data_IF_848819230796
#
_entry.id   IF_848819230796
#
_cell.length_a   1.000
_cell.length_b   1.000
_cell.length_c   1.000
_cell.angle_alpha   90.00
_cell.angle_beta   90.00
_cell.angle_gamma   90.00
#
_symmetry.space_group_name_H-M   'P 1'
#
loop_
_entity.id
_entity.type
_entity.pdbx_description
1 polymer ?
#
# COMPACT_ATOMS: atom_id res chain seq x y z
N UNK A 1 53.23 71.60 20.70
CA UNK A 1 54.07 70.71 19.87
C UNK A 1 53.93 69.31 20.26
N UNK A 2 53.21 68.72 19.71
CA UNK A 2 53.44 68.15 18.15
C UNK A 2 54.83 67.42 18.20
N UNK A 3 54.57 65.70 18.54
CA UNK A 3 54.99 64.98 17.79
C UNK A 3 54.94 63.03 18.48
N UNK A 4 54.39 62.37 17.17
CA UNK A 4 54.88 61.00 16.82
C UNK A 4 54.34 59.97 17.91
N UNK A 5 53.03 59.42 17.12
CA UNK A 5 53.03 58.15 17.91
C UNK A 5 53.52 56.96 16.71
N UNK A 6 53.94 56.33 16.42
CA UNK A 6 54.29 55.24 15.68
C UNK A 6 54.02 53.48 16.79
N UNK A 7 53.21 52.97 15.75
CA UNK A 7 53.11 51.39 15.86
C UNK A 7 53.95 50.78 16.15
N UNK A 8 53.95 49.33 16.96
CA UNK A 8 54.23 48.70 16.55
C UNK A 8 53.47 47.20 17.65
N UNK A 9 52.54 46.31 17.11
CA UNK A 9 52.32 45.41 17.76
C UNK A 9 51.21 44.77 18.01
N UNK A 10 49.76 45.18 17.28
CA UNK A 10 48.59 44.00 17.14
C UNK A 10 49.04 42.48 16.58
N UNK A 11 48.53 41.47 17.31
CA UNK A 11 46.92 41.52 17.34
C UNK A 11 46.19 40.26 18.29
N UNK A 12 46.34 40.65 19.48
CA UNK A 12 45.37 39.05 19.85
C UNK A 12 43.85 38.64 20.05
N UNK A 13 43.45 38.10 18.88
CA UNK A 13 42.13 38.08 17.85
C UNK A 13 41.88 36.49 18.99
N UNK A 14 41.09 37.01 19.91
CA UNK A 14 40.53 36.18 20.85
C UNK A 14 39.55 35.17 19.86
N UNK A 15 39.67 34.26 18.75
CA UNK A 15 38.49 33.36 18.71
C UNK A 15 37.61 32.78 19.49
N UNK A 16 36.61 33.55 19.54
CA UNK A 16 35.59 33.05 19.86
C UNK A 16 34.95 31.96 18.86
N UNK A 17 35.42 30.33 18.96
CA UNK A 17 34.49 30.02 17.84
C UNK A 17 33.58 29.38 18.86
N UNK A 18 32.26 30.25 18.45
CA UNK A 18 30.63 30.18 18.59
C UNK A 18 30.88 28.60 17.76
N UNK A 19 30.65 27.18 18.17
CA UNK A 19 29.89 26.09 17.56
C UNK A 19 28.19 26.36 17.24
N UNK A 20 28.06 26.86 16.68
CA UNK A 20 26.68 26.87 15.95
C UNK A 20 27.02 25.35 15.84
N UNK A 21 26.40 24.49 16.26
CA UNK A 21 25.65 23.19 16.23
C UNK A 21 24.31 23.56 14.91
N UNK A 22 24.88 24.28 13.87
CA UNK A 22 24.05 23.84 12.97
C UNK A 22 23.55 22.86 12.37
N UNK A 23 21.99 21.79 13.00
CA UNK A 23 21.91 20.38 13.13
C UNK A 23 22.05 20.62 11.26
N UNK A 24 22.80 19.66 10.37
CA UNK A 24 23.02 19.69 9.31
C UNK A 24 21.73 19.17 8.86
N UNK A 25 20.86 19.20 7.46
CA UNK A 25 20.06 18.68 7.39
C UNK A 25 20.61 17.40 6.86
N UNK A 26 20.20 16.34 6.62
CA UNK A 26 20.96 15.10 6.77
C UNK A 26 19.66 14.30 5.23
N UNK A 27 19.79 14.01 4.04
CA UNK A 27 19.51 13.44 3.02
C UNK A 27 19.57 11.91 3.17
N UNK A 28 18.58 10.75 3.17
CA UNK A 28 18.58 9.60 2.92
C UNK A 28 17.82 8.98 1.25
N UNK A 29 18.89 8.26 1.02
CA UNK A 29 17.97 7.95 -0.24
C UNK A 29 16.96 6.48 0.71
N UNK A 30 15.70 5.90 -0.14
CA UNK A 30 14.73 5.04 0.11
C UNK A 30 15.12 4.62 -1.67
N UNK A 31 14.78 3.26 -1.98
CA UNK A 31 15.07 2.65 -2.96
C UNK A 31 13.58 2.36 -3.55
N UNK A 32 13.60 2.00 -4.52
CA UNK A 32 12.18 1.26 -5.86
C UNK A 32 12.72 0.35 -6.61
N UNK A 33 12.56 -0.88 -7.16
CA UNK A 33 12.54 -1.59 -7.84
C UNK A 33 11.64 -1.44 -9.31
N UNK A 34 10.71 -0.18 -9.18
CA UNK A 34 9.83 0.09 -9.76
C UNK A 34 10.13 1.12 -10.91
N UNK A 35 9.46 1.22 -11.87
CA UNK A 35 10.19 1.99 -13.28
C UNK A 35 10.07 3.56 -13.20
N UNK A 36 10.91 4.63 -14.00
CA UNK A 36 10.45 5.93 -13.44
C UNK A 36 9.19 5.71 -14.38
N UNK A 37 8.09 6.55 -14.02
CA UNK A 37 6.66 6.73 -14.90
C UNK A 37 5.88 6.03 -14.74
N UNK A 38 6.17 4.87 -13.52
CA UNK A 38 4.98 3.65 -13.41
C UNK A 38 4.02 4.51 -12.32
N UNK A 39 3.05 3.91 -11.69
CA UNK A 39 2.29 4.32 -11.13
C UNK A 39 2.43 4.58 -9.33
N UNK A 40 3.66 2.89 -9.40
CA UNK A 40 4.33 2.78 -8.14
C UNK A 40 5.39 3.45 -8.00
N UNK A 41 6.12 3.94 -9.26
CA UNK A 41 7.06 5.28 -8.82
C UNK A 41 6.96 6.47 -8.70
N UNK A 42 5.50 6.63 -9.45
CA UNK A 42 4.83 8.18 -8.99
C UNK A 42 4.34 8.40 -7.42
N UNK A 43 3.68 7.12 -7.19
CA UNK A 43 2.90 7.04 -6.02
C UNK A 43 4.63 7.18 -4.71
N UNK A 44 5.11 6.68 -4.76
CA UNK A 44 6.47 6.56 -3.96
C UNK A 44 6.90 8.19 -4.32
N UNK A 45 7.25 8.82 -5.19
CA UNK A 45 7.86 10.32 -5.53
C UNK A 45 6.93 11.31 -5.02
N UNK A 46 5.42 10.82 -4.74
CA UNK A 46 4.52 11.90 -3.99
C UNK A 46 5.04 11.46 -2.58
N UNK A 47 4.67 10.32 -2.42
CA UNK A 47 5.06 10.23 -0.70
C UNK A 47 6.19 10.79 -0.39
N UNK A 48 7.08 11.02 -1.24
CA UNK A 48 8.83 11.40 -0.54
C UNK A 48 8.31 13.07 -0.65
N UNK A 49 8.09 13.52 -1.46
CA UNK A 49 7.57 15.18 -1.50
C UNK A 49 6.71 15.65 -0.29
N UNK A 50 5.81 14.62 0.05
CA UNK A 50 4.72 14.84 1.10
C UNK A 50 5.63 15.07 2.41
N UNK A 51 6.52 13.94 2.64
CA UNK A 51 7.50 13.87 3.64
C UNK A 51 8.52 15.27 4.29
N UNK A 52 9.08 15.29 2.61
CA UNK A 52 9.96 16.09 2.76
C UNK A 52 9.52 17.78 3.01
N UNK A 53 8.02 17.74 2.42
CA UNK A 53 7.64 19.34 2.67
C UNK A 53 6.68 19.18 4.14
N UNK A 54 5.82 18.15 4.57
CA UNK A 54 5.11 18.15 5.84
C UNK A 54 6.27 17.99 7.36
N UNK A 55 7.45 17.31 7.08
CA UNK A 55 8.06 16.77 8.33
C UNK A 55 9.74 17.09 7.91
N UNK A 56 10.34 17.27 7.09
CA UNK A 56 11.57 17.64 6.53
C UNK A 56 12.07 19.02 7.62
N UNK A 57 11.28 19.92 7.76
CA UNK A 57 11.71 20.91 8.15
C UNK A 57 11.77 21.10 9.87
N UNK A 58 11.08 19.93 10.28
CA UNK A 58 11.26 20.05 11.84
C UNK A 58 12.12 18.67 12.12
N UNK A 59 12.40 17.57 11.23
CA UNK A 59 13.04 16.54 11.81
C UNK A 59 14.30 16.53 11.10
N UNK A 60 14.59 17.68 9.99
CA UNK A 60 15.65 17.43 9.69
C UNK A 60 15.98 16.29 8.58
N UNK A 61 15.18 15.70 8.50
CA UNK A 61 15.65 14.25 7.50
C UNK A 61 15.19 14.76 6.09
N UNK A 62 15.59 14.77 5.00
CA UNK A 62 15.09 14.99 3.99
C UNK A 62 15.26 13.35 3.05
N UNK A 63 14.47 12.88 2.27
CA UNK A 63 14.89 11.73 1.29
C UNK A 63 14.64 11.98 -0.18
N UNK A 64 15.29 11.25 -0.97
CA UNK A 64 15.61 10.66 -2.09
C UNK A 64 15.37 9.59 -2.32
N UNK A 65 14.19 9.37 -3.22
CA UNK A 65 14.28 8.34 -4.61
C UNK A 65 15.39 7.74 -5.02
N UNK A 66 15.87 6.68 -4.90
CA UNK A 66 16.64 5.97 -5.95
C UNK A 66 16.06 4.78 -6.75
N UNK A 67 15.80 4.75 -8.02
CA UNK A 67 15.55 3.96 -8.91
C UNK A 67 16.01 3.04 -9.66
N UNK A 68 15.94 1.96 -10.33
CA UNK A 68 16.58 1.54 -11.99
C UNK A 68 17.08 2.81 -12.95
N UNK A 69 18.14 2.50 -13.20
CA UNK A 69 18.66 3.25 -14.56
C UNK A 69 18.56 2.79 -15.23
N UNK A 70 18.09 1.48 -15.75
CA UNK A 70 17.67 0.69 -16.70
C UNK A 70 16.27 -0.23 -16.28
N UNK A 71 15.14 -0.16 -17.01
CA UNK A 71 13.81 -0.47 -17.32
C UNK A 71 13.88 -1.63 -17.54
N UNK A 72 14.86 -2.18 -18.64
CA UNK A 72 14.93 -3.74 -19.25
C UNK A 72 15.48 -4.46 -18.46
N UNK A 73 16.48 -4.06 -17.26
CA UNK A 73 17.40 -5.00 -16.77
C UNK A 73 16.32 -6.07 -15.65
N UNK A 74 17.31 -7.19 -15.32
CA UNK A 74 16.43 -8.06 -14.54
C UNK A 74 16.67 -7.49 -13.21
N UNK A 75 15.53 -7.80 -12.31
CA UNK A 75 15.42 -7.47 -10.94
C UNK A 75 16.52 -7.49 -9.84
N UNK A 76 17.18 -8.57 -10.21
CA UNK A 76 18.48 -8.39 -9.33
C UNK A 76 19.58 -7.37 -9.87
N UNK A 77 19.66 -7.20 -10.92
CA UNK A 77 20.53 -5.88 -11.59
C UNK A 77 20.08 -4.57 -11.16
N UNK A 78 18.86 -4.31 -11.20
CA UNK A 78 18.11 -3.49 -10.31
C UNK A 78 18.33 -2.98 -9.19
N UNK A 79 18.44 -4.35 -8.43
CA UNK A 79 18.39 -4.72 -6.84
C UNK A 79 19.99 -3.55 -6.68
N UNK A 80 21.06 -4.33 -7.62
CA UNK A 80 22.20 -3.72 -7.27
C UNK A 80 22.76 -2.52 -7.17
N UNK A 81 21.84 -2.08 -8.37
CA UNK A 81 22.14 -0.45 -9.01
C UNK A 81 21.25 0.33 -7.89
N UNK A 82 20.54 -0.10 -7.13
CA UNK A 82 19.33 0.68 -6.10
C UNK A 82 20.96 0.70 -4.52
N UNK A 83 21.36 -0.40 -4.09
CA UNK A 83 21.84 -0.35 -3.42
C UNK A 83 23.28 -0.13 -3.04
N UNK A 84 23.82 0.63 -4.29
CA UNK A 84 25.13 0.79 -4.97
C UNK A 84 24.76 2.41 -4.41
N UNK A 85 23.55 3.33 -4.47
CA UNK A 85 23.41 4.82 -4.35
C UNK A 85 23.21 4.43 -2.81
N UNK A 86 23.23 3.56 -1.48
CA UNK A 86 23.44 3.40 0.15
C UNK A 86 21.79 4.09 0.49
N UNK A 87 20.87 3.36 0.37
CA UNK A 87 19.59 2.93 0.42
C UNK A 87 19.34 2.64 1.99
N UNK A 88 18.63 3.50 2.59
CA UNK A 88 18.29 3.31 4.08
C UNK A 88 17.12 1.92 4.21
N UNK A 89 16.44 1.71 2.35
CA UNK A 89 14.84 0.88 2.86
C UNK A 89 14.76 1.15 1.26
N UNK A 90 14.19 -0.43 1.20
CA UNK A 90 13.33 -0.47 -0.60
C UNK A 90 12.10 -0.41 0.14
N UNK A 91 11.52 -0.06 -1.00
CA UNK A 91 10.03 0.01 -1.24
C UNK A 91 9.62 -0.87 -2.17
N UNK A 92 8.67 -1.72 -1.69
CA UNK A 92 8.35 -3.04 -2.41
C UNK A 92 6.82 -2.81 -3.26
N UNK A 93 6.60 -2.92 -4.53
CA UNK A 93 5.64 -2.19 -4.91
C UNK A 93 4.54 -3.56 -5.31
N UNK A 94 3.64 -3.50 -6.03
CA UNK A 94 2.59 -4.73 -6.58
C UNK A 94 2.92 -4.95 -8.00
N UNK A 95 4.05 -4.24 -8.77
CA UNK A 95 4.16 -4.26 -10.11
C UNK A 95 4.86 -5.49 -10.81
N UNK A 96 5.42 -5.86 -9.28
CA UNK A 96 6.00 -7.53 -10.05
C UNK A 96 5.71 -8.91 -9.64
N UNK A 97 5.90 -9.62 -10.70
CA UNK A 97 5.79 -11.01 -10.41
C UNK A 97 6.10 -11.80 -9.01
N UNK A 98 5.30 -12.42 -8.89
CA UNK A 98 5.71 -13.39 -7.46
C UNK A 98 6.98 -14.19 -7.44
N UNK A 99 7.39 -14.16 -8.45
CA UNK A 99 8.74 -14.97 -8.49
C UNK A 99 9.83 -13.57 -8.41
N UNK A 100 9.82 -12.62 -9.09
CA UNK A 100 10.76 -11.38 -8.64
C UNK A 100 10.40 -10.90 -7.38
N UNK A 101 9.61 -11.13 -6.90
CA UNK A 101 9.03 -10.21 -5.49
C UNK A 101 10.26 -11.15 -4.34
N UNK A 102 9.91 -12.66 -4.91
CA UNK A 102 11.05 -13.35 -4.03
C UNK A 102 12.31 -13.27 -4.29
N UNK A 103 12.79 -12.99 -4.96
CA UNK A 103 14.04 -12.59 -5.38
C UNK A 103 14.83 -11.32 -4.76
N UNK A 104 13.83 -10.19 -5.09
CA UNK A 104 14.53 -8.96 -4.38
C UNK A 104 14.30 -9.10 -2.88
N UNK A 105 12.99 -9.36 -1.87
CA UNK A 105 12.79 -9.78 -0.46
C UNK A 105 13.86 -10.99 -0.30
N UNK A 106 14.75 -11.69 -1.10
CA UNK A 106 16.08 -12.91 -0.87
C UNK A 106 17.48 -11.87 -0.54
N UNK A 107 17.46 -10.85 -1.67
CA UNK A 107 18.43 -10.02 -1.77
C UNK A 107 18.08 -8.78 -0.35
N UNK A 108 16.86 -8.62 -0.19
CA UNK A 108 17.06 -7.90 1.18
C UNK A 108 17.43 -8.33 2.84
N UNK A 109 17.02 -9.54 2.69
CA UNK A 109 17.56 -10.52 3.43
C UNK A 109 18.86 -10.60 3.42
N UNK A 110 19.62 -11.32 2.36
CA UNK A 110 20.97 -11.14 2.07
C UNK A 110 22.02 -10.12 2.42
N UNK A 111 21.49 -9.08 2.09
CA UNK A 111 22.38 -7.70 2.33
C UNK A 111 22.03 -6.84 3.86
N UNK A 112 21.22 -7.18 4.25
CA UNK A 112 20.63 -6.85 5.74
C UNK A 112 20.09 -5.27 5.54
N UNK A 113 18.98 -5.32 4.09
CA UNK A 113 18.30 -4.22 3.74
C UNK A 113 17.07 -4.17 4.08
N UNK A 114 16.36 -3.00 5.01
CA UNK A 114 14.92 -3.50 5.10
C UNK A 114 14.02 -3.46 4.59
N UNK A 115 13.67 -3.91 3.52
CA UNK A 115 12.18 -3.76 3.14
C UNK A 115 10.96 -3.86 3.07
N UNK A 116 10.18 -2.87 2.70
CA UNK A 116 9.02 -2.22 3.22
C UNK A 116 7.91 -2.86 2.25
N UNK A 117 7.11 -3.55 1.84
CA UNK A 117 5.97 -4.29 1.26
C UNK A 117 4.61 -3.81 1.31
N UNK A 118 4.31 -3.18 -0.17
CA UNK A 118 3.14 -2.68 0.50
C UNK A 118 1.89 -3.50 0.06
N UNK A 119 2.40 -4.90 -0.41
CA UNK A 119 1.16 -6.15 -0.07
C UNK A 119 2.01 -7.28 0.54
N UNK A 120 0.87 -7.90 0.95
CA UNK A 120 1.38 -9.13 1.19
C UNK A 120 1.53 -10.11 0.32
N UNK A 121 2.56 -10.94 -0.20
CA UNK A 121 2.38 -12.16 -1.16
C UNK A 121 2.40 -13.40 -0.54
N UNK A 122 1.70 -14.35 -1.14
CA UNK A 122 2.10 -15.57 -1.12
C UNK A 122 3.46 -16.52 -0.32
N UNK A 123 3.32 -16.38 0.58
CA UNK A 123 4.98 -17.03 1.50
C UNK A 123 4.70 -18.67 1.59
N UNK A 124 5.59 -18.76 0.36
CA UNK A 124 5.70 -20.30 0.24
C UNK A 124 7.08 -20.97 0.75
N UNK A 125 7.70 -19.71 1.28
CA UNK A 125 9.01 -20.06 2.00
C UNK A 125 9.11 -19.03 2.96
N UNK A 126 10.32 -19.40 4.15
CA UNK A 126 10.68 -18.85 5.67
C UNK A 126 10.51 -17.25 5.62
N UNK A 127 10.29 -16.60 6.99
CA UNK A 127 9.78 -15.28 7.40
C UNK A 127 11.21 -14.77 6.95
N UNK A 128 11.44 -13.96 6.12
CA UNK A 128 12.44 -13.13 5.84
C UNK A 128 12.33 -11.71 6.95
N UNK A 129 13.61 -12.01 7.80
CA UNK A 129 13.81 -11.29 9.17
C UNK A 129 13.77 -9.88 8.35
N UNK A 130 13.89 -9.14 7.24
CA UNK A 130 14.56 -7.78 6.66
C UNK A 130 12.94 -7.60 6.04
N UNK A 131 11.80 -8.01 5.81
CA UNK A 131 10.80 -7.81 5.32
C UNK A 131 9.71 -7.62 6.18
N UNK A 132 8.85 -6.14 5.76
CA UNK A 132 8.29 -5.86 6.94
C UNK A 132 6.78 -5.21 5.79
N UNK A 133 5.49 -5.87 6.03
CA UNK A 133 4.23 -5.58 5.29
C UNK A 133 3.29 -4.52 5.96
N UNK A 134 3.31 -3.28 4.96
CA UNK A 134 2.41 -2.24 5.48
C UNK A 134 1.21 -2.30 4.83
N UNK A 135 1.00 -3.19 3.89
CA UNK A 135 -0.20 -3.62 3.96
C UNK A 135 -1.37 -4.49 4.37
N UNK A 136 -2.31 -4.74 4.09
CA UNK A 136 -3.07 -5.85 4.60
C UNK A 136 -2.29 -7.90 4.11
N UNK A 137 -2.95 -8.23 5.59
CA UNK A 137 -2.50 -9.40 5.56
C UNK A 137 -3.14 -10.25 4.31
N UNK A 138 -2.70 -11.44 3.15
CA UNK A 138 -3.11 -11.88 2.94
C UNK A 138 -4.41 -12.50 3.13
N UNK A 139 -5.57 -12.54 2.33
CA UNK A 139 -7.14 -12.78 2.43
C UNK A 139 -7.83 -12.11 3.74
N UNK A 140 -6.75 -10.85 4.44
CA UNK A 140 -7.82 -9.75 4.86
C UNK A 140 -9.09 -9.15 4.60
N UNK A 141 -9.11 -9.45 3.04
CA UNK A 141 -9.90 -8.41 2.32
C UNK A 141 -11.26 -8.96 2.46
N UNK A 142 -10.98 -10.91 2.10
CA UNK A 142 -11.91 -11.66 1.88
C UNK A 142 -12.45 -12.09 3.13
N UNK A 143 -11.67 -11.87 4.76
CA UNK A 143 -12.33 -12.31 5.37
C UNK A 143 -13.41 -10.97 6.00
N UNK A 144 -13.16 -9.98 5.61
CA UNK A 144 -13.84 -8.64 5.80
C UNK A 144 -15.13 -8.25 4.95
N UNK A 145 -15.07 -8.86 4.07
CA UNK A 145 -16.20 -9.06 3.24
C UNK A 145 -16.92 -10.53 3.26
N UNK A 146 -16.52 -11.50 4.14
CA UNK A 146 -17.38 -12.25 4.80
C UNK A 146 -17.80 -12.03 5.96
N UNK A 147 -17.29 -11.04 7.03
CA UNK A 147 -18.08 -10.64 7.75
C UNK A 147 -19.38 -9.31 7.30
N UNK A 148 -18.51 -8.83 6.41
CA UNK A 148 -19.66 -7.93 6.10
C UNK A 148 -20.60 -8.58 5.01
N UNK A 149 -20.89 -9.84 4.67
CA UNK A 149 -21.88 -10.64 3.91
C UNK A 149 -22.84 -11.33 5.07
N UNK A 150 -22.67 -11.81 6.42
CA UNK A 150 -22.72 -12.35 7.28
C UNK A 150 -23.84 -11.29 8.20
N UNK A 151 -23.79 -9.89 7.84
CA UNK A 151 -24.66 -8.72 8.04
C UNK A 151 -26.02 -8.71 7.13
N UNK A 152 -25.73 -8.55 6.08
CA UNK A 152 -26.57 -8.78 4.93
C UNK A 152 -27.29 -9.87 4.79
N UNK A 153 -27.25 -11.03 5.49
CA UNK A 153 -28.36 -12.22 5.36
C UNK A 153 -27.71 -12.78 3.76
N UNK A 154 -27.11 -12.50 2.58
CA UNK A 154 -27.21 -13.46 1.79
C UNK A 154 -27.74 -14.72 1.85
N UNK A 155 -28.67 -15.43 1.32
CA UNK A 155 -28.43 -17.07 1.00
C UNK A 155 -27.76 -17.45 -0.06
N UNK A 156 -27.61 -16.55 -1.35
CA UNK A 156 -26.85 -17.15 -2.22
C UNK A 156 -26.06 -16.28 -2.87
N UNK A 157 -24.82 -15.89 -3.76
CA UNK A 157 -24.08 -15.19 -4.66
C UNK A 157 -22.98 -15.66 -5.45
N UNK A 158 -23.33 -15.04 -6.48
CA UNK A 158 -22.11 -15.21 -7.63
C UNK A 158 -20.50 -14.53 -7.43
N UNK A 159 -19.68 -15.37 -6.93
CA UNK A 159 -18.13 -14.80 -6.99
C UNK A 159 -17.51 -14.47 -8.25
N UNK A 160 -17.42 -13.26 -8.75
CA UNK A 160 -16.75 -13.26 -9.44
C UNK A 160 -15.02 -12.34 -9.36
N UNK A 161 -14.19 -13.48 -10.14
CA UNK A 161 -12.99 -12.96 -9.99
C UNK A 161 -12.22 -12.85 -11.14
N UNK A 162 -10.82 -11.80 -11.28
CA UNK A 162 -10.21 -11.75 -12.28
C UNK A 162 -9.13 -12.91 -12.65
N UNK A 163 -8.60 -13.05 -11.56
CA UNK A 163 -6.81 -13.95 -12.42
C UNK A 163 -7.41 -15.21 -11.14
N UNK A 164 -6.40 -16.31 -12.12
CA UNK A 164 -6.37 -17.62 -11.12
C UNK A 164 -5.72 -17.48 -9.66
N UNK A 165 -4.93 -16.51 -9.61
CA UNK A 165 -3.93 -15.71 -8.73
C UNK A 165 -4.79 -15.55 -6.99
N UNK A 166 -5.78 -14.52 -7.65
CA UNK A 166 -6.75 -14.19 -6.48
C UNK A 166 -7.54 -15.05 -5.69
N UNK A 167 -7.86 -16.32 -6.01
CA UNK A 167 -8.59 -17.57 -5.55
C UNK A 167 -7.85 -18.18 -4.17
N UNK A 168 -6.01 -17.92 -4.28
CA UNK A 168 -5.54 -18.00 -2.64
C UNK A 168 -6.33 -16.89 -1.85
N UNK A 169 -6.48 -15.85 -2.25
CA UNK A 169 -6.52 -14.51 -1.29
C UNK A 169 -8.02 -14.48 -0.95
N UNK A 170 -8.86 -15.47 -1.93
CA UNK A 170 -10.49 -15.19 -1.59
C UNK A 170 -10.72 -16.62 -0.83
N UNK A 171 -9.83 -16.88 -0.51
CA UNK A 171 -9.91 -18.61 -0.10
C UNK A 171 -10.96 -18.40 1.29
N UNK A 172 -10.41 -17.20 1.94
CA UNK A 172 -11.89 -17.42 3.30
C UNK A 172 -13.28 -16.94 2.96
N UNK A 173 -13.23 -16.22 1.73
CA UNK A 173 -14.60 -15.95 1.60
C UNK A 173 -15.57 -17.27 0.84
N UNK A 174 -14.50 -18.42 0.63
CA UNK A 174 -15.23 -19.40 0.07
C UNK A 174 -15.45 -20.65 1.46
N UNK A 175 -14.70 -20.65 2.31
CA UNK A 175 -14.76 -21.32 3.92
C UNK A 175 -15.81 -20.03 4.35
N UNK A 176 -16.14 -19.04 4.26
CA UNK A 176 -17.91 -18.53 4.42
C UNK A 176 -18.69 -19.69 4.62
N UNK A 177 -18.43 -20.10 2.87
CA UNK A 177 -20.12 -21.32 2.62
C UNK A 177 -19.99 -22.32 3.70
N UNK A 178 -18.73 -22.97 4.49
CA UNK A 178 -18.79 -24.06 5.05
C UNK A 178 -19.17 -23.63 6.60
N UNK A 179 -19.11 -22.16 7.45
CA UNK A 179 -19.46 -21.53 8.15
C UNK A 179 -21.56 -21.52 7.73
N UNK A 180 -21.95 -20.72 7.66
CA UNK A 180 -23.12 -20.68 6.82
C UNK A 180 -23.70 -21.84 6.86
N UNK A 181 -23.32 -22.77 6.22
CA UNK A 181 -23.99 -24.50 5.47
C UNK A 181 -24.36 -24.74 7.89
N UNK A 182 -22.96 -24.90 8.40
CA UNK A 182 -23.33 -25.15 9.86
C UNK A 182 -24.37 -24.48 10.51
N UNK A 183 -24.51 -23.14 10.27
CA UNK A 183 -25.20 -22.50 11.32
C UNK A 183 -26.62 -22.56 10.56
N UNK A 184 -27.06 -23.38 9.70
CA UNK A 184 -28.36 -23.81 9.57
C UNK A 184 -28.84 -22.74 8.29
N UNK A 185 -28.06 -22.12 7.94
CA UNK A 185 -28.24 -21.22 6.31
C UNK A 185 -27.75 -22.09 5.37
N UNK A 186 -28.07 -22.70 4.48
CA UNK A 186 -27.99 -23.51 3.16
C UNK A 186 -27.07 -22.45 2.07
N UNK A 187 -25.62 -22.28 1.83
CA UNK A 187 -25.41 -20.83 1.24
C UNK A 187 -24.70 -21.06 -0.53
N UNK A 188 -25.67 -21.52 -0.92
CA UNK A 188 -25.36 -21.29 -2.66
C UNK A 188 -24.49 -20.03 -2.84
N UNK A 189 -23.40 -21.11 -3.25
CA UNK A 189 -22.06 -20.16 -3.68
C UNK A 189 -22.18 -20.37 -5.39
N UNK A 190 -22.06 -19.56 -6.30
CA UNK A 190 -21.05 -19.93 -7.71
C UNK A 190 -20.22 -19.16 -8.13
N UNK A 191 -18.59 -19.82 -8.49
CA UNK A 191 -17.69 -18.82 -8.50
C UNK A 191 -17.47 -19.14 -10.12
N UNK A 192 -17.19 -17.61 -10.62
CA UNK A 192 -16.87 -17.79 -12.17
C UNK A 192 -15.67 -16.92 -12.22
N UNK A 193 -15.09 -16.96 -12.77
CA UNK A 193 -13.73 -16.42 -13.91
C UNK A 193 -14.71 -15.09 -14.19
N UNK A 194 -13.65 -14.06 -14.31
CA UNK A 194 -14.14 -12.82 -15.33
C UNK A 194 -13.36 -13.24 -16.56
N UNK A 195 -14.25 -12.85 -17.84
CA UNK A 195 -13.36 -12.69 -19.20
C UNK A 195 -12.20 -12.16 -19.07
N UNK A 196 -11.59 -12.57 -19.69
CA UNK A 196 -9.74 -12.04 -19.80
C UNK A 196 -9.70 -11.21 -20.81
N UNK A 197 -8.93 -10.41 -21.21
CA UNK A 197 -8.56 -9.50 -22.50
C UNK A 197 -9.78 -8.94 -23.33
N UNK A 198 -10.39 -8.76 -22.89
CA UNK A 198 -11.65 -8.07 -23.01
C UNK A 198 -12.08 -6.79 -22.23
N UNK A 199 -12.97 -6.05 -23.06
CA UNK A 199 -13.63 -4.31 -22.43
C UNK A 199 -15.19 -4.74 -22.59
N UNK A 200 -15.35 -5.69 -22.99
CA UNK A 200 -16.76 -6.57 -23.30
C UNK A 200 -16.87 -7.74 -22.32
N UNK A 201 -17.89 -7.34 -21.24
CA UNK A 201 -18.57 -7.62 -20.56
C UNK A 201 -20.23 -8.14 -20.70
N UNK A 202 -20.79 -7.72 -21.33
CA UNK A 202 -21.88 -7.68 -22.21
C UNK A 202 -21.93 -9.46 -21.92
N UNK A 203 -21.84 -10.02 -22.72
CA UNK A 203 -21.90 -11.83 -22.67
C UNK A 203 -22.27 -12.11 -21.19
N UNK A 204 -21.06 -12.14 -20.65
CA UNK A 204 -20.79 -12.40 -18.87
C UNK A 204 -22.44 -12.32 -18.36
N UNK A 205 -22.19 -10.47 -18.05
CA UNK A 205 -23.71 -10.20 -17.41
C UNK A 205 -25.14 -10.76 -18.04
N UNK A 206 -25.57 -10.86 -19.07
CA UNK A 206 -25.99 -11.49 -20.10
C UNK A 206 -26.44 -13.12 -19.34
N UNK A 207 -24.89 -13.87 -19.40
CA UNK A 207 -25.03 -15.16 -18.79
C UNK A 207 -25.47 -15.10 -17.31
N UNK A 208 -25.09 -14.52 -16.43
CA UNK A 208 -25.56 -14.16 -14.91
C UNK A 208 -26.98 -13.96 -15.49
N UNK A 209 -27.61 -12.73 -15.96
CA UNK A 209 -29.12 -12.40 -16.03
C UNK A 209 -29.84 -13.67 -16.37
N UNK A 210 -29.86 -14.43 -17.02
CA UNK A 210 -30.46 -15.21 -17.95
C UNK A 210 -30.67 -16.76 -17.39
N UNK A 211 -29.06 -17.51 -17.45
CA UNK A 211 -28.85 -18.28 -16.99
C UNK A 211 -28.39 -18.98 -15.56
N UNK A 212 -27.92 -17.97 -14.63
CA UNK A 212 -27.92 -17.73 -13.21
C UNK A 212 -28.96 -17.97 -12.29
N UNK A 213 -29.59 -16.19 -13.01
CA UNK A 213 -30.30 -15.78 -12.27
C UNK A 213 -30.02 -15.62 -11.18
N UNK A 214 -28.72 -15.16 -10.88
CA UNK A 214 -28.79 -14.85 -9.85
C UNK A 214 -28.36 -12.70 -9.65
N UNK A 215 -29.21 -12.36 -8.05
CA UNK A 215 -29.30 -10.89 -7.92
C UNK A 215 -27.91 -10.49 -7.22
N UNK A 216 -27.95 -11.52 -6.43
CA UNK A 216 -26.09 -10.91 -5.40
C UNK A 216 -24.58 -11.24 -6.21
N UNK A 217 -24.21 -9.83 -6.01
CA UNK A 217 -23.13 -10.27 -7.17
C UNK A 217 -22.10 -9.64 -6.51
N UNK A 218 -20.83 -10.61 -6.05
CA UNK A 218 -19.83 -10.14 -5.82
C UNK A 218 -18.51 -10.57 -6.64
N UNK A 219 -17.60 -9.23 -6.91
CA UNK A 219 -16.73 -8.87 -7.60
C UNK A 219 -15.65 -8.72 -7.15
N UNK A 220 -14.42 -8.90 -7.61
CA UNK A 220 -13.24 -9.89 -7.23
C UNK A 220 -12.22 -8.61 -8.66
N UNK A 221 -11.67 -7.75 -8.91
CA UNK A 221 -10.73 -7.38 -9.15
C UNK A 221 -10.11 -5.91 -8.61
N UNK A 222 -8.39 -6.05 -8.49
CA UNK A 222 -7.47 -4.82 -8.10
C UNK A 222 -7.81 -4.02 -9.45
N UNK A 223 -8.20 -4.18 -10.79
CA UNK A 223 -8.11 -3.12 -11.57
C UNK A 223 -9.69 -2.26 -11.29
N UNK A 224 -9.54 -0.71 -11.19
CA UNK A 224 -10.90 -0.20 -10.73
C UNK A 224 -11.58 0.32 -12.65
N UNK A 225 -11.20 0.00 -13.24
CA UNK A 225 -11.23 0.57 -14.88
C UNK A 225 -11.97 -0.93 -15.21
N UNK A 226 -11.56 -2.37 -14.43
CA UNK A 226 -12.78 -3.30 -15.33
C UNK A 226 -13.96 -3.27 -14.14
N UNK A 227 -13.96 -2.25 -12.88
CA UNK A 227 -14.93 -2.69 -12.22
C UNK A 227 -16.26 -1.38 -12.30
N UNK A 228 -15.48 -0.42 -13.30
CA UNK A 228 -16.35 0.97 -13.92
C UNK A 228 -17.09 0.26 -15.31
N UNK A 229 -16.30 -0.48 -15.84
CA UNK A 229 -16.49 -1.17 -17.11
C UNK A 229 -17.80 -1.55 -17.11
N UNK A 230 -17.76 -2.96 -16.24
CA UNK A 230 -18.65 -4.08 -15.31
C UNK A 230 -20.07 -3.05 -14.95
N UNK A 231 -19.69 -2.18 -14.36
CA UNK A 231 -20.71 -1.61 -13.92
C UNK A 231 -21.83 -0.79 -15.07
N UNK A 232 -21.44 -0.16 -16.09
CA UNK A 232 -21.61 0.58 -16.66
C UNK A 232 -22.57 -0.58 -17.93
N UNK A 233 -22.02 -1.58 -18.38
CA UNK A 233 -22.59 -2.60 -19.14
C UNK A 233 -23.80 -3.07 -18.16
N UNK A 234 -23.29 -3.59 -17.17
CA UNK A 234 -24.49 -3.94 -16.71
C UNK A 234 -25.83 -3.13 -16.78
N UNK A 235 -25.52 -2.08 -16.42
CA UNK A 235 -26.59 -0.53 -16.86
C UNK A 235 -27.05 -0.86 -17.77
N UNK A 236 -26.53 -0.85 -18.90
CA UNK A 236 -27.19 -1.28 -20.02
C UNK A 236 -28.15 -2.56 -20.46
N UNK A 237 -28.10 -3.06 -19.77
CA UNK A 237 -28.78 -4.64 -19.35
C UNK A 237 -30.15 -4.42 -18.45
N UNK A 238 -30.19 -3.54 -17.71
CA UNK A 238 -31.14 -3.31 -16.26
C UNK A 238 -30.77 -4.43 -15.50
N UNK A 239 -29.24 -4.36 -14.73
CA UNK A 239 -28.81 -5.22 -13.68
C UNK A 239 -28.39 -3.67 -12.72
N UNK A 240 -28.68 -2.71 -13.02
CA UNK A 240 -28.15 -1.60 -12.24
C UNK A 240 -29.49 -1.06 -11.65
N UNK A 241 -30.51 -1.77 -11.31
CA UNK A 241 -31.59 -1.24 -10.97
C UNK A 241 -31.86 -2.78 -9.83
N UNK A 242 -32.67 -2.66 -9.12
CA UNK A 242 -33.96 -3.70 -8.04
C UNK A 242 -34.25 -4.63 -8.67
N UNK A 243 -33.75 -6.51 -8.74
CA UNK A 243 -33.42 -6.54 -7.33
C UNK A 243 -31.68 -6.84 -6.85
N UNK A 244 -30.79 -5.82 -8.28
CA UNK A 244 -29.64 -6.64 -7.80
C UNK A 244 -28.73 -5.51 -7.04
N UNK A 245 -27.89 -6.71 -6.42
CA UNK A 245 -27.19 -5.91 -5.67
C UNK A 245 -25.28 -6.52 -5.66
N UNK A 246 -24.17 -5.40 -5.56
CA UNK A 246 -22.91 -5.73 -5.69
C UNK A 246 -22.29 -5.31 -5.09
N UNK A 247 -21.56 -6.44 -4.45
CA UNK A 247 -20.30 -6.25 -3.58
C UNK A 247 -18.87 -6.18 -4.18
N UNK A 248 -18.17 -5.15 -4.17
CA UNK A 248 -16.97 -4.93 -4.79
C UNK A 248 -15.94 -5.03 -3.32
N UNK A 249 -15.01 -5.90 -3.72
CA UNK A 249 -14.11 -5.95 -3.16
C UNK A 249 -12.40 -5.45 -3.13
N UNK A 250 -12.12 -4.63 -4.66
CA UNK A 250 -11.84 -3.15 -4.26
C UNK A 250 -11.61 -2.60 -3.09
N UNK A 251 -10.73 -2.09 -3.01
CA UNK A 251 -10.54 -1.15 -1.73
C UNK A 251 -10.51 0.10 -1.95
N UNK A 252 -10.69 1.01 -3.53
CA UNK A 252 -10.59 1.65 -4.29
C UNK A 252 -12.03 2.42 -4.92
N UNK A 253 -12.91 1.25 -4.43
CA UNK A 253 -14.46 2.02 -4.95
C UNK A 253 -15.16 3.28 -4.78
N UNK A 254 -14.48 4.16 -3.90
CA UNK A 254 -14.90 5.44 -3.56
C UNK A 254 -14.44 6.13 -4.98
N UNK A 255 -13.15 5.88 -5.35
CA UNK A 255 -12.57 6.77 -6.23
C UNK A 255 -13.70 7.10 -7.76
N UNK A 256 -14.44 5.62 -7.93
CA UNK A 256 -15.73 6.05 -8.78
C UNK A 256 -16.52 7.02 -8.79
N UNK A 257 -16.82 7.54 -7.57
CA UNK A 257 -18.28 8.42 -7.17
C UNK A 257 -17.90 9.17 -8.30
N UNK A 258 -17.35 10.13 -8.83
CA UNK A 258 -17.55 11.04 -9.73
C UNK A 258 -18.01 10.49 -10.80
N UNK A 259 -17.11 9.44 -11.36
CA UNK A 259 -17.82 8.49 -12.90
C UNK A 259 -19.07 8.13 -12.36
N UNK A 260 -19.97 7.46 -11.83
CA UNK A 260 -21.17 7.41 -11.34
C UNK A 260 -22.15 8.03 -11.51
N UNK A 261 -21.56 9.68 -10.81
CA UNK A 261 -22.32 10.40 -11.18
C UNK A 261 -22.41 11.18 -12.01
N UNK A 262 -21.72 11.42 -13.06
CA UNK A 262 -21.31 12.14 -14.81
C UNK A 262 -22.49 10.96 -15.21
N UNK A 263 -22.65 9.59 -14.97
CA UNK A 263 -23.07 8.66 -16.22
C UNK A 263 -24.00 8.79 -16.03
N UNK A 264 -24.75 8.28 -15.42
CA UNK A 264 -26.49 8.18 -15.11
C UNK A 264 -26.85 7.86 -13.21
N UNK A 265 -27.85 7.50 -13.48
CA UNK A 265 -28.74 7.00 -11.79
C UNK A 265 -28.36 5.39 -11.83
N UNK A 266 -27.94 4.95 -10.63
CA UNK A 266 -27.92 3.70 -9.79
C UNK A 266 -28.81 3.16 -9.18
N UNK A 267 -29.30 2.94 -9.04
CA UNK A 267 -30.36 2.74 -8.48
C UNK A 267 -30.41 0.98 -7.53
N UNK A 268 -29.34 -0.25 -8.28
CA UNK A 268 -29.25 -0.76 -7.26
C UNK A 268 -28.02 -0.72 -6.14
N UNK A 269 -28.11 -1.47 -5.27
CA UNK A 269 -27.24 -1.63 -3.92
C UNK A 269 -26.12 -1.85 -4.36
N UNK A 270 -24.77 -0.77 -4.60
CA UNK A 270 -23.48 -1.21 -4.76
C UNK A 270 -23.11 -0.98 -3.46
N UNK A 271 -21.97 -1.76 -2.84
CA UNK A 271 -21.27 -1.90 -1.45
C UNK A 271 -19.83 -2.20 -2.27
N UNK A 272 -19.20 -2.05 -1.03
CA UNK A 272 -17.67 -2.98 -1.20
C UNK A 272 -16.73 -2.21 0.26
N UNK A 273 -15.46 -2.31 0.15
CA UNK A 273 -14.70 -2.03 1.28
C UNK A 273 -14.11 -1.06 0.67
N UNK A 274 -13.23 -0.53 1.81
CA UNK A 274 -12.17 0.57 1.97
C UNK A 274 -11.59 0.61 3.20
N UNK A 275 -10.11 0.51 2.62
CA UNK A 275 -8.94 0.47 3.48
C UNK A 275 -8.82 2.19 4.19
N UNK A 276 -8.45 2.91 2.93
CA UNK A 276 -8.09 4.23 3.37
C UNK A 276 -9.04 5.11 4.20
N UNK A 277 -8.70 5.81 5.37
CA UNK A 277 -9.64 6.74 6.01
C UNK A 277 -10.20 8.03 5.17
N UNK A 278 -11.29 8.14 5.44
CA UNK A 278 -12.50 9.16 4.52
C UNK A 278 -12.68 10.47 5.65
N UNK A 279 -11.07 11.17 5.50
CA UNK A 279 -10.69 12.32 6.07
C UNK A 279 -10.88 13.42 4.61
N UNK A 280 -11.54 14.86 4.84
CA UNK A 280 -11.54 15.31 3.62
C UNK A 280 -10.51 16.12 2.88
N UNK A 281 -9.24 15.86 3.10
CA UNK A 281 -8.49 15.82 2.67
C UNK A 281 -7.64 14.53 1.64
N UNK A 282 -8.60 13.43 2.22
CA UNK A 282 -8.11 12.06 1.91
C UNK A 282 -9.01 11.22 1.08
N UNK A 283 -10.44 12.19 0.64
CA UNK A 283 -11.47 11.40 -0.29
C UNK A 283 -11.23 10.95 -1.12
N UNK A 284 -9.78 10.68 -1.90
CA UNK A 284 -9.62 10.31 -3.11
C UNK A 284 -8.47 9.87 -3.18
N UNK A 285 -7.97 9.52 -2.05
CA UNK A 285 -6.82 8.84 -2.30
C UNK A 285 -6.64 7.23 -2.63
N UNK A 286 -6.10 6.64 -3.63
CA UNK A 286 -5.51 5.58 -3.85
C UNK A 286 -5.11 4.77 -2.76
N UNK A 287 -5.57 3.35 -2.36
CA UNK A 287 -4.87 2.81 -1.39
C UNK A 287 -3.84 2.45 -1.74
N UNK A 288 -2.75 1.92 -2.89
CA UNK A 288 -1.73 1.96 -2.70
C UNK A 288 -1.14 3.26 -3.13
N UNK A 289 -1.16 4.46 -3.04
CA UNK A 289 -0.87 6.04 -2.67
C UNK A 289 -0.38 6.11 -1.27
N UNK A 290 -1.71 5.70 -0.69
CA UNK A 290 -1.55 5.83 1.00
C UNK A 290 -0.59 5.44 1.73
N UNK A 291 -0.49 4.01 1.44
CA UNK A 291 0.32 2.35 1.51
C UNK A 291 1.89 3.41 1.13
N UNK A 292 2.12 3.91 0.27
CA UNK A 292 3.42 4.33 0.09
C UNK A 292 3.78 5.30 0.75
N UNK A 293 2.78 6.60 1.12
CA UNK A 293 2.82 7.36 2.02
C UNK A 293 3.15 7.21 3.55
N UNK A 294 2.35 6.01 3.66
CA UNK A 294 2.78 5.55 4.87
C UNK A 294 4.33 4.69 5.13
N UNK A 295 4.68 4.52 4.16
CA UNK A 295 5.78 3.33 4.04
C UNK A 295 7.34 4.62 4.37
N UNK A 296 7.21 5.83 3.74
CA UNK A 296 7.77 6.55 3.65
C UNK A 296 7.80 7.12 5.07
N UNK A 297 6.34 7.48 5.41
CA UNK A 297 5.81 7.59 6.91
C UNK A 297 6.93 6.76 8.56
N UNK A 298 6.78 5.58 7.95
CA UNK A 298 7.57 4.26 9.02
C UNK A 298 9.35 4.49 8.60
N UNK A 299 9.45 4.87 7.54
CA UNK A 299 10.90 4.99 7.50
C UNK A 299 11.61 6.03 7.97
N UNK A 300 10.63 7.18 7.73
CA UNK A 300 11.18 8.62 8.31
C UNK A 300 11.05 8.47 9.74
N UNK A 301 10.44 8.22 10.52
CA UNK A 301 9.82 8.19 11.61
C UNK A 301 10.83 7.31 12.88
N UNK A 302 11.28 6.23 12.13
CA UNK A 302 12.61 5.76 12.03
C UNK A 302 13.62 5.95 12.58
N UNK A 303 13.81 6.79 11.48
CA UNK A 303 15.47 7.48 11.33
C UNK A 303 15.25 8.39 12.46
N UNK A 304 13.76 9.74 12.44
CA UNK A 304 13.68 10.27 13.49
C UNK A 304 13.98 10.23 14.94
N UNK A 305 13.08 8.71 15.36
CA UNK A 305 13.35 8.21 16.76
C UNK A 305 14.80 7.93 16.87
N UNK A 306 15.58 6.84 15.87
CA UNK A 306 16.99 6.80 16.55
C UNK A 306 17.81 7.79 16.57
N UNK A 307 17.73 8.90 15.87
CA UNK A 307 18.41 10.30 15.95
C UNK A 307 17.99 10.66 17.20
N UNK A 308 17.36 10.39 17.55
CA UNK A 308 16.95 11.49 18.78
C UNK A 308 17.91 10.57 19.94
N UNK A 309 17.63 8.98 19.78
CA UNK A 309 18.58 8.47 20.60
C UNK A 309 19.89 8.51 20.11
N UNK A 310 20.20 9.09 19.53
CA UNK A 310 21.61 8.97 19.57
C UNK A 310 22.56 8.30 18.41
N UNK A 311 21.44 7.26 17.53
CA UNK A 311 22.18 6.05 16.68
C UNK A 311 21.06 6.36 15.40
N UNK A 312 21.33 7.41 14.39
CA UNK A 312 20.72 7.56 13.85
C UNK A 312 21.47 6.37 12.18
N UNK A 313 20.94 6.29 11.63
CA UNK A 313 21.75 4.91 10.70
C UNK A 313 22.76 5.58 9.84
N UNK A 314 23.53 4.83 9.27
CA UNK A 314 24.59 5.51 8.62
C UNK A 314 24.18 4.70 7.19
N UNK A 315 24.03 5.52 6.12
CA UNK A 315 23.65 4.86 4.86
C UNK A 315 24.77 3.93 4.33
N UNK A 316 25.41 3.14 3.52
CA UNK A 316 26.45 2.59 2.80
C UNK A 316 26.18 2.11 1.63
N UNK A 317 26.87 2.35 0.41
CA UNK A 317 27.21 1.90 -0.87
C UNK A 317 27.16 0.47 -0.44
N UNK A 318 26.30 -0.60 -1.25
CA UNK A 318 26.79 -1.74 -1.37
C UNK A 318 27.15 -2.34 -2.86
N UNK A 319 28.04 -3.49 -2.97
CA UNK A 319 28.34 -3.93 -4.12
C UNK A 319 28.15 -5.65 -4.19
N UNK A 320 27.17 -5.96 -5.29
CA UNK A 320 26.33 -7.29 -5.33
C UNK A 320 27.56 -8.12 -4.92
N UNK A 321 28.59 -8.17 -5.50
CA UNK A 321 29.50 -8.78 -5.95
C UNK A 321 30.64 -8.99 -4.71
N UNK A 322 30.76 -8.04 -3.89
CA UNK A 322 31.27 -8.18 -2.53
C UNK A 322 30.73 -8.85 -1.46
N UNK A 323 29.95 -9.55 -1.68
CA UNK A 323 29.26 -10.36 -0.34
C UNK A 323 29.33 -9.54 0.92
N UNK A 324 29.22 -8.06 0.77
CA UNK A 324 28.84 -7.48 2.11
C UNK A 324 27.66 -6.87 2.41
N UNK A 325 27.40 -6.98 3.50
CA UNK A 325 26.51 -6.64 3.83
C UNK A 325 25.66 -5.18 4.71
N UNK A 326 24.26 -4.70 4.54
CA UNK A 326 24.79 -3.00 5.50
C UNK A 326 24.92 -3.62 6.98
N UNK A 327 25.74 -2.98 7.71
CA UNK A 327 25.51 -2.87 8.95
C UNK A 327 25.01 -2.55 10.17
N UNK A 328 24.19 -1.23 9.81
CA UNK A 328 23.08 -0.73 10.35
C UNK A 328 22.08 -0.94 9.88
N UNK A 329 21.60 -2.20 8.70
CA UNK A 329 20.45 -2.72 8.15
C UNK A 329 19.88 -2.86 9.44
N UNK A 330 20.01 -3.80 10.52
CA UNK A 330 19.30 -5.16 11.26
C UNK A 330 18.83 -3.60 12.22
N UNK A 331 19.36 -2.65 12.82
CA UNK A 331 18.86 -1.51 13.73
C UNK A 331 18.03 -0.82 12.83
N UNK A 332 18.06 -0.82 11.98
CA UNK A 332 17.17 0.17 11.09
C UNK A 332 16.03 -0.95 10.77
N UNK A 333 15.83 -2.15 10.29
CA UNK A 333 14.80 -3.26 10.32
C UNK A 333 14.51 -3.38 11.76
N UNK A 334 14.75 -3.27 12.54
CA UNK A 334 14.21 -3.42 14.15
C UNK A 334 13.49 -2.47 14.85
N UNK A 335 13.73 -0.91 14.26
CA UNK A 335 13.69 0.16 14.07
C UNK A 335 12.05 0.18 13.32
N UNK A 336 11.91 -0.15 12.64
CA UNK A 336 10.73 -0.51 11.90
C UNK A 336 9.86 -1.02 12.36
N UNK A 337 10.25 -2.71 12.56
CA UNK A 337 8.92 -3.54 13.09
C UNK A 337 8.90 -3.11 14.68
N UNK A 338 9.46 -2.37 15.31
CA UNK A 338 8.93 -1.50 16.83
C UNK A 338 7.79 -0.50 16.70
N UNK A 339 8.10 -0.01 15.49
CA UNK A 339 7.34 1.59 15.42
C UNK A 339 5.68 1.08 16.11
N UNK A 340 5.26 1.89 16.55
CA UNK A 340 4.16 1.65 16.54
C UNK A 340 3.56 3.58 16.56
N UNK A 341 3.12 3.21 15.33
CA UNK A 341 2.26 5.08 14.85
C UNK A 341 0.66 4.50 15.02
N UNK A 342 -0.09 5.54 15.53
CA UNK A 342 -1.62 6.03 15.58
C UNK A 342 -1.75 6.65 14.91
N UNK A 343 -3.52 6.65 14.29
CA UNK A 343 -3.69 7.18 13.41
C UNK A 343 -3.32 7.75 12.07
N UNK A 344 -3.11 6.54 11.54
CA UNK A 344 -2.39 6.56 10.44
C UNK A 344 -3.47 6.78 9.03
N UNK A 345 -3.42 6.71 8.00
CA UNK A 345 -3.88 6.35 6.84
C UNK A 345 -4.91 5.59 6.83
N UNK A 346 -4.50 4.03 7.04
CA UNK A 346 -5.06 3.12 6.50
C UNK A 346 -5.59 2.34 7.94
N UNK A 347 -4.99 3.00 8.97
CA UNK A 347 -5.34 2.21 10.29
C UNK A 347 -4.27 2.67 11.72
N UNK A 348 -4.02 1.86 12.20
CA UNK A 348 -2.82 1.85 12.99
C UNK A 348 -1.81 1.35 12.55
N UNK A 349 -0.48 1.62 12.97
CA UNK A 349 0.73 0.75 12.11
C UNK A 349 1.29 -0.32 13.63
N UNK A 350 1.07 -0.89 13.54
CA UNK A 350 2.08 -2.12 14.19
C UNK A 350 1.94 -3.68 13.93
N UNK A 351 3.65 -4.29 13.94
CA UNK A 351 4.15 -5.38 13.46
C UNK A 351 3.92 -6.06 13.89
N UNK A 352 3.45 -7.65 13.72
CA UNK A 352 3.62 -8.64 14.31
C UNK A 352 5.13 -9.34 14.47
N UNK A 353 5.98 -10.18 15.10
CA UNK A 353 7.11 -10.79 14.92
C UNK A 353 7.63 -11.43 13.53
N UNK A 354 6.45 -11.83 12.84
CA UNK A 354 6.71 -11.88 10.81
C UNK A 354 6.83 -10.87 10.07
N UNK A 355 6.93 -9.37 10.52
CA UNK A 355 6.61 -8.83 9.62
C UNK A 355 5.62 -8.35 9.46
N UNK A 356 3.93 -8.81 9.27
CA UNK A 356 2.92 -8.80 9.18
C UNK A 356 2.38 -7.08 9.87
N UNK A 357 1.65 -6.60 8.97
CA UNK A 357 0.59 -5.93 10.04
C UNK A 357 -0.50 -6.40 10.96
N UNK A 358 -0.27 -6.04 11.85
CA UNK A 358 -1.67 -6.44 12.97
C UNK A 358 -2.78 -6.14 12.90
N UNK A 359 -2.61 -4.71 12.83
CA UNK A 359 -4.41 -4.23 13.18
C UNK A 359 -4.47 -3.02 11.62
N UNK A 360 -5.10 -3.53 11.05
CA UNK A 360 -5.45 -3.02 9.73
C UNK A 360 -7.32 -3.17 9.90
N UNK A 361 -7.81 -2.19 9.74
CA UNK A 361 -9.28 -1.81 9.37
C UNK A 361 -9.49 -1.38 8.28
N UNK A 362 -10.92 -2.47 7.82
CA UNK A 362 -11.59 -1.96 6.56
C UNK A 362 -12.95 -1.27 7.46
N UNK A 363 -13.48 -0.44 6.24
CA UNK A 363 -14.52 0.06 6.44
C UNK A 363 -15.20 -0.37 5.18
N UNK A 364 -16.70 -1.08 5.75
CA UNK A 364 -17.98 -1.34 4.53
C UNK A 364 -18.31 -0.01 3.81
N UNK A 365 -18.59 -0.13 2.72
CA UNK A 365 -19.04 1.50 2.15
C UNK A 365 -20.29 1.26 1.07
N UNK A 366 -20.92 1.59 1.42
CA UNK A 366 -21.92 1.80 0.44
C UNK A 366 -22.91 3.04 -0.21
N UNK A 367 -22.94 2.83 -1.46
CA UNK A 367 -23.88 4.09 -2.07
C UNK A 367 -24.77 4.12 -1.48
N UNK A 368 -25.59 5.54 -0.87
CA UNK A 368 -26.47 5.96 -0.80
C UNK A 368 -26.96 7.45 -1.28
N UNK A 369 -27.84 7.45 -2.00
CA UNK A 369 -28.17 8.50 -2.00
C UNK A 369 -26.76 9.65 -2.81
N UNK A 370 -26.06 8.68 -4.18
CA UNK A 370 -25.22 8.84 -5.48
C UNK A 370 -23.68 8.73 -4.19
N UNK A 371 -24.16 9.20 -2.97
CA UNK A 371 -22.21 9.08 -2.48
C UNK A 371 -22.03 7.56 -1.40
N UNK A 372 -20.64 7.69 -1.84
CA UNK A 372 -20.22 6.78 -1.23
C UNK A 372 -20.23 6.59 0.51
N UNK A 373 -20.58 6.79 1.06
CA UNK A 373 -20.81 6.44 3.25
C UNK A 373 -20.39 5.31 3.65
N UNK A 374 -19.01 5.45 4.68
CA UNK A 374 -19.18 4.43 5.17
C UNK A 374 -20.85 3.64 6.03
N UNK A 375 -20.44 2.71 6.12
CA UNK A 375 -21.43 1.93 6.37
C UNK A 375 -21.62 1.39 7.33
N UNK A 376 -21.67 1.36 8.90
CA UNK A 376 -21.45 0.40 10.10
C UNK A 376 -22.93 -0.20 9.82
N UNK A 377 -22.34 -1.63 9.57
CA UNK A 377 -23.37 -2.33 10.11
C UNK A 377 -23.63 -2.94 11.33
N UNK A 378 -24.63 -2.60 11.97
CA UNK A 378 -24.94 -2.93 13.56
C UNK A 378 -24.81 -4.54 13.76
N UNK A 379 -23.87 -4.55 14.80
CA UNK A 379 -23.29 -6.26 15.11
C UNK A 379 -24.46 -6.61 15.82
#
# INVERSE_FOLDING_TARGET
MQEKCRLVGSSLLAVLLFCSFANATENFHIGTTSSRGSFAYEHLRYAIDRWNTEHGPHTLIRFSIVGPLRHDGHYEERMCEIMQQGVVAVILSNEETEQDAQLVKSMCHYFNIPCVALQALPQRDAVSDFITHIGPARGAGARATSEFLRSMRWTGFLLAYQHGSDLEDLSPLMQYQQVADTDGRRMHIKIRRLPNNTDDYEPFLKYIKTRLKLTNIIIHSSNITVVYNLLQQARGLNMAEPPFSYVFTNTDLSLLEDFLNNGATFHCNITGLQLVKNDPMMKVLATQLALSSEAVYVVGMTIFRMRELGHAPRQSSLLCDSHETWIDGRIMNDGIRRLKLRNQLTGDIQFKPNGERDDIMYHGVGRINSQFVKVCLKS
#
